data_IF_332497137953
#
_entry.id   IF_332497137953
#
_cell.length_a   1.000
_cell.length_b   1.000
_cell.length_c   1.000
_cell.angle_alpha   90.00
_cell.angle_beta   90.00
_cell.angle_gamma   90.00
#
_symmetry.space_group_name_H-M   'P 1'
#
loop_
_entity.id
_entity.type
_entity.pdbx_description
1 polymer ?
#
# COMPACT_ATOMS: atom_id res chain seq x y z
N UNK A 1 -40.60 8.33 15.23
CA UNK A 1 -39.82 8.70 13.83
C UNK A 1 -38.01 8.79 14.13
N UNK A 2 -37.51 7.87 14.41
CA UNK A 2 -36.12 7.57 14.79
C UNK A 2 -35.39 6.46 13.78
N UNK A 3 -36.72 5.61 13.22
CA UNK A 3 -36.38 4.52 12.41
C UNK A 3 -36.09 4.74 11.14
N UNK A 4 -36.27 5.82 10.91
CA UNK A 4 -35.82 6.03 9.57
C UNK A 4 -35.17 6.76 8.98
N UNK A 5 -34.14 7.29 10.02
CA UNK A 5 -32.37 8.11 9.62
C UNK A 5 -31.60 7.14 9.62
N UNK A 6 -31.51 5.81 10.47
CA UNK A 6 -30.43 4.96 9.56
C UNK A 6 -30.22 4.13 8.99
N UNK A 7 -31.32 4.33 8.19
CA UNK A 7 -31.14 3.81 6.57
C UNK A 7 -30.62 4.72 5.36
N UNK A 8 -31.09 6.04 5.53
CA UNK A 8 -30.41 6.76 4.85
C UNK A 8 -28.49 7.39 4.49
N UNK A 9 -28.45 6.43 6.00
CA UNK A 9 -26.74 7.05 5.97
C UNK A 9 -26.27 6.02 5.61
N UNK A 10 -26.38 4.85 5.65
CA UNK A 10 -25.91 3.50 5.45
C UNK A 10 -26.01 3.55 3.61
N UNK A 11 -26.93 3.86 3.32
CA UNK A 11 -26.99 4.26 1.23
C UNK A 11 -25.74 5.17 1.05
N UNK A 12 -25.29 5.73 1.75
CA UNK A 12 -24.57 6.67 1.35
C UNK A 12 -23.01 6.21 1.54
N UNK A 13 -22.73 5.33 2.01
CA UNK A 13 -21.64 4.18 1.95
C UNK A 13 -21.29 3.54 0.69
N UNK A 14 -22.15 2.96 0.45
CA UNK A 14 -22.05 2.08 -0.55
C UNK A 14 -22.21 2.65 -2.20
N UNK A 15 -21.60 3.89 -2.56
CA UNK A 15 -21.53 4.53 -3.61
C UNK A 15 -20.41 5.25 -3.63
N UNK A 16 -18.99 4.74 -2.63
CA UNK A 16 -17.71 4.87 -3.27
C UNK A 16 -16.95 4.06 -3.63
N UNK A 17 -18.01 3.14 -4.47
CA UNK A 17 -16.93 1.97 -5.32
C UNK A 17 -17.04 2.72 -6.49
N UNK A 18 -16.85 4.02 -6.80
CA UNK A 18 -16.22 4.36 -8.03
C UNK A 18 -15.24 3.22 -8.59
N UNK A 19 -15.13 2.24 -9.40
CA UNK A 19 -14.40 1.42 -9.84
C UNK A 19 -13.61 2.62 -10.41
N UNK A 20 -13.00 3.91 -10.21
CA UNK A 20 -12.42 4.34 -11.32
C UNK A 20 -11.47 3.27 -12.45
N UNK A 21 -11.91 3.31 -13.69
CA UNK A 21 -11.24 2.24 -14.38
C UNK A 21 -10.10 2.66 -14.42
N UNK A 22 -9.50 2.33 -13.46
CA UNK A 22 -8.09 2.59 -13.65
C UNK A 22 -7.01 2.43 -14.63
N UNK A 23 -6.63 3.50 -15.28
CA UNK A 23 -5.92 3.72 -16.68
C UNK A 23 -4.80 2.98 -16.50
N UNK A 24 -4.50 1.60 -16.91
CA UNK A 24 -3.39 0.90 -16.63
C UNK A 24 -2.47 1.00 -17.77
N UNK A 25 -1.97 1.96 -17.39
CA UNK A 25 -0.77 2.48 -18.32
C UNK A 25 0.46 2.67 -16.81
N UNK A 26 0.43 1.12 -15.65
CA UNK A 26 1.69 1.59 -15.10
C UNK A 26 2.61 1.34 -15.56
N UNK A 27 3.63 1.74 -15.12
CA UNK A 27 5.03 1.83 -15.49
C UNK A 27 5.71 1.13 -14.57
N UNK A 28 6.62 0.17 -14.53
CA UNK A 28 7.43 -0.37 -13.96
C UNK A 28 9.21 -0.42 -14.70
N UNK A 29 9.95 -0.27 -13.53
CA UNK A 29 11.29 0.49 -13.94
C UNK A 29 12.52 -0.26 -12.56
N UNK A 30 13.26 -0.96 -13.77
CA UNK A 30 14.84 -1.31 -12.93
C UNK A 30 15.70 -0.27 -12.52
N UNK A 31 16.44 -0.28 -11.40
CA UNK A 31 16.95 0.30 -10.74
C UNK A 31 17.80 -0.13 -10.23
N UNK A 32 18.88 0.24 -9.92
CA UNK A 32 20.60 0.36 -9.15
C UNK A 32 21.13 -0.33 -9.79
N UNK A 33 22.26 -0.28 -11.41
CA UNK A 33 22.78 -0.93 -12.09
C UNK A 33 23.82 0.68 -12.16
N UNK A 34 23.58 1.62 -11.87
CA UNK A 34 24.28 2.73 -12.83
C UNK A 34 23.34 4.33 -11.65
N UNK A 35 25.52 4.47 -11.32
CA UNK A 35 25.21 5.61 -10.05
C UNK A 35 24.44 7.19 -11.45
N UNK A 36 24.61 6.88 -12.72
CA UNK A 36 24.11 8.20 -13.00
C UNK A 36 22.67 8.14 -12.76
N UNK A 37 21.69 7.19 -12.39
CA UNK A 37 20.40 7.28 -12.61
C UNK A 37 20.17 7.94 -10.85
N UNK A 38 20.77 8.21 -10.40
CA UNK A 38 20.51 9.17 -8.72
C UNK A 38 19.88 8.16 -7.68
N UNK A 39 19.08 9.11 -6.72
CA UNK A 39 18.78 7.79 -6.03
C UNK A 39 17.76 7.29 -5.68
N UNK A 40 17.12 6.29 -4.99
CA UNK A 40 15.94 5.63 -5.47
C UNK A 40 14.86 6.36 -4.54
N UNK A 41 14.82 7.00 -3.55
CA UNK A 41 14.03 8.70 -3.31
C UNK A 41 13.78 9.02 -4.45
N UNK A 42 14.87 9.59 -5.55
CA UNK A 42 14.72 10.36 -6.27
C UNK A 42 13.43 9.59 -7.60
N UNK A 43 14.21 8.46 -7.62
CA UNK A 43 13.50 7.76 -8.45
C UNK A 43 11.72 7.88 -8.17
N UNK A 44 11.39 7.81 -7.03
CA UNK A 44 9.76 7.80 -6.84
C UNK A 44 9.53 8.75 -6.70
N UNK A 45 10.43 9.84 -6.39
CA UNK A 45 9.47 10.87 -6.42
C UNK A 45 9.46 12.20 -7.38
N UNK A 46 9.67 11.05 -8.69
CA UNK A 46 9.14 12.02 -10.45
C UNK A 46 7.43 11.36 -10.18
N UNK A 47 7.13 10.28 -10.15
CA UNK A 47 5.49 10.26 -9.18
C UNK A 47 5.12 9.70 -10.99
N UNK A 48 5.94 8.90 -11.83
CA UNK A 48 5.92 8.41 -13.20
C UNK A 48 6.23 6.75 -12.91
N UNK A 49 6.31 5.82 -11.61
CA UNK A 49 6.52 4.65 -11.52
C UNK A 49 5.39 4.13 -10.43
N UNK A 50 5.16 3.07 -10.48
CA UNK A 50 3.80 2.29 -9.89
C UNK A 50 4.29 0.71 -9.38
N UNK A 51 6.05 0.45 -9.87
CA UNK A 51 6.64 -0.08 -9.69
C UNK A 51 7.83 0.15 -9.77
N UNK A 52 8.69 -0.11 -8.59
CA UNK A 52 10.31 0.05 -8.91
C UNK A 52 10.59 -1.38 -8.68
N UNK A 53 11.39 -1.65 -8.97
CA UNK A 53 12.64 -3.19 -8.90
C UNK A 53 13.85 -2.84 -9.09
N UNK A 54 14.03 -3.17 -7.67
CA UNK A 54 15.98 -3.53 -7.10
C UNK A 54 16.56 -4.74 -7.82
N UNK A 55 17.35 -3.97 -8.69
CA UNK A 55 18.18 -4.91 -9.83
C UNK A 55 19.80 -4.95 -9.03
N UNK A 56 20.30 -6.07 -8.56
CA UNK A 56 19.96 -7.37 -8.60
C UNK A 56 20.35 -8.32 -6.92
N UNK A 57 19.63 -9.16 -6.62
CA UNK A 57 20.52 -10.22 -5.70
C UNK A 57 20.82 -11.24 -7.16
N UNK A 58 21.81 -11.42 -7.89
CA UNK A 58 22.47 -11.98 -8.35
C UNK A 58 23.72 -13.02 -8.17
N UNK A 59 24.15 -13.38 -6.87
CA UNK A 59 25.09 -14.80 -6.55
C UNK A 59 23.52 -15.36 -5.61
N UNK A 60 23.31 -16.69 -5.19
CA UNK A 60 22.74 -17.02 -4.51
C UNK A 60 22.36 -18.66 -4.62
N UNK A 61 22.28 -19.99 -3.90
CA UNK A 61 21.99 -20.91 -4.04
C UNK A 61 22.78 -21.83 -4.67
N UNK A 62 22.79 -23.37 -4.52
CA UNK A 62 23.77 -23.97 -4.99
C UNK A 62 25.13 -23.97 -3.31
N UNK A 63 24.62 -23.69 -2.49
CA UNK A 63 25.75 -23.37 -0.94
C UNK A 63 26.19 -22.23 -1.11
N UNK A 64 25.83 -20.89 -2.22
CA UNK A 64 26.93 -20.01 -2.28
C UNK A 64 25.30 -18.85 -1.30
N UNK A 65 26.54 -17.81 -0.31
CA UNK A 65 26.26 -16.61 0.34
C UNK A 65 25.27 -15.85 -0.66
N UNK A 66 23.96 -16.22 -0.17
CA UNK A 66 23.56 -14.80 -1.20
C UNK A 66 24.07 -13.86 -1.21
N UNK A 67 24.27 -13.07 -2.12
CA UNK A 67 25.02 -11.18 -2.22
C UNK A 67 23.78 -10.24 -3.52
N UNK A 68 24.09 -9.06 -2.88
CA UNK A 68 23.13 -8.29 -3.53
C UNK A 68 24.32 -7.37 -4.05
N UNK A 69 23.74 -6.76 -5.63
CA UNK A 69 24.89 -5.97 -6.21
C UNK A 69 23.61 -4.73 -6.84
N UNK A 70 24.33 -3.73 -6.19
CA UNK A 70 23.28 -2.61 -6.99
C UNK A 70 24.25 -1.18 -7.38
N UNK A 71 25.36 -2.18 -8.38
CA UNK A 71 26.21 -1.35 -8.50
C UNK A 71 27.30 -0.47 -7.26
N UNK A 72 27.40 0.64 -7.92
CA UNK A 72 28.45 1.47 -6.73
C UNK A 72 27.37 2.39 -6.08
N UNK A 73 25.88 1.92 -5.90
CA UNK A 73 24.81 2.66 -5.22
C UNK A 73 25.43 2.59 -3.55
N UNK A 74 25.92 1.15 -3.23
CA UNK A 74 26.12 0.86 -2.08
C UNK A 74 27.14 -0.26 -1.88
N UNK A 75 28.16 -0.45 -1.05
CA UNK A 75 28.57 -1.46 -0.45
C UNK A 75 27.98 -2.40 0.12
N UNK A 76 27.30 -3.77 0.10
CA UNK A 76 26.52 -4.55 0.63
C UNK A 76 27.48 -4.78 2.15
N UNK A 77 28.86 -5.05 1.96
CA UNK A 77 29.78 -5.34 2.80
C UNK A 77 29.78 -4.32 4.18
N UNK A 78 30.12 -4.46 5.25
CA UNK A 78 29.74 -3.55 6.56
C UNK A 78 28.20 -2.87 6.82
N UNK A 79 27.45 -3.54 5.91
CA UNK A 79 25.84 -2.54 6.41
C UNK A 79 25.49 -1.74 5.49
N UNK A 80 26.74 -1.42 4.38
CA UNK A 80 26.59 -0.10 3.64
C UNK A 80 25.08 -0.11 2.27
N UNK A 81 24.18 -0.82 2.21
CA UNK A 81 23.29 -0.80 1.60
C UNK A 81 21.71 -1.10 2.78
N UNK A 82 22.47 -0.79 3.79
CA UNK A 82 21.01 -0.50 5.19
C UNK A 82 20.80 1.08 4.79
N UNK A 83 21.10 1.79 4.19
CA UNK A 83 20.46 3.75 4.07
C UNK A 83 19.69 3.46 3.43
N UNK A 84 19.12 2.27 2.32
CA UNK A 84 18.57 2.09 1.38
C UNK A 84 17.06 1.68 1.86
N UNK A 85 16.72 1.18 3.26
CA UNK A 85 15.52 0.90 3.97
C UNK A 85 15.03 2.26 3.79
N UNK A 86 15.08 3.55 3.75
CA UNK A 86 14.62 5.00 4.29
C UNK A 86 13.96 4.86 2.81
N UNK A 87 14.63 5.14 1.81
CA UNK A 87 14.02 5.31 0.28
C UNK A 87 13.27 4.64 -0.01
N UNK A 88 12.95 3.10 0.46
CA UNK A 88 12.33 1.74 -0.14
C UNK A 88 11.04 2.64 0.75
N UNK A 89 10.79 3.06 2.20
CA UNK A 89 9.99 3.39 2.92
C UNK A 89 9.72 4.55 2.35
N UNK A 90 10.06 5.57 1.99
CA UNK A 90 9.85 6.50 1.00
C UNK A 90 9.09 6.38 -0.62
N UNK A 91 9.54 5.70 -1.17
CA UNK A 91 8.52 4.86 -2.24
C UNK A 91 7.12 4.38 -1.83
N UNK A 92 6.87 3.24 -0.41
CA UNK A 92 5.68 2.71 -0.54
C UNK A 92 4.60 3.68 0.22
N UNK A 93 5.30 4.87 0.85
CA UNK A 93 4.16 5.82 1.56
C UNK A 93 3.83 6.51 0.01
N UNK A 94 4.68 6.72 -1.02
CA UNK A 94 3.61 7.37 -1.98
C UNK A 94 3.11 6.12 -2.83
N UNK A 95 2.61 4.83 -2.85
CA UNK A 95 1.96 3.65 -3.12
C UNK A 95 2.59 2.87 -3.94
N UNK A 96 4.00 3.11 -4.59
CA UNK A 96 4.65 2.42 -5.33
C UNK A 96 5.34 1.04 -4.38
N UNK A 97 5.44 0.11 -5.26
CA UNK A 97 5.26 -1.35 -4.79
C UNK A 97 6.91 -1.04 -5.37
N UNK A 98 7.74 -1.96 -4.09
CA UNK A 98 9.13 -2.16 -4.13
C UNK A 98 9.30 -3.72 -4.12
N UNK A 99 10.36 -4.29 -5.54
CA UNK A 99 10.54 -5.46 -5.47
C UNK A 99 11.93 -5.82 -5.16
N UNK A 100 12.69 -6.60 -5.15
CA UNK A 100 13.81 -7.38 -5.25
C UNK A 100 13.81 -8.38 -6.29
N UNK A 101 14.51 -7.73 -7.25
CA UNK A 101 14.87 -8.58 -8.47
C UNK A 101 15.82 -9.43 -7.98
N UNK A 102 15.60 -10.57 -8.51
CA UNK A 102 16.88 -12.26 -8.20
C UNK A 102 17.18 -12.42 -10.06
N UNK A 103 18.35 -12.58 -10.09
CA UNK A 103 18.97 -12.89 -11.28
C UNK A 103 20.02 -11.43 -12.20
N UNK A 104 18.95 -11.43 -13.54
CA UNK A 104 19.92 -10.40 -14.23
C UNK A 104 20.76 -11.51 -15.15
N UNK A 105 21.22 -10.54 -16.18
CA UNK A 105 21.97 -10.76 -17.46
C UNK A 105 24.00 -11.42 -17.14
N UNK A 106 23.60 -11.76 -15.84
CA UNK A 106 25.30 -11.60 -15.50
C UNK A 106 24.94 -12.13 -13.57
N UNK A 107 25.55 -12.98 -13.08
CA UNK A 107 25.35 -13.48 -12.02
C UNK A 107 26.17 -14.96 -11.88
N UNK A 108 26.16 -15.63 -10.69
CA UNK A 108 25.71 -16.87 -10.34
C UNK A 108 25.10 -17.24 -9.40
N UNK A 109 23.91 -17.40 -10.06
CA UNK A 109 23.06 -17.92 -9.26
C UNK A 109 21.70 -19.32 -9.95
N UNK A 110 21.79 -20.04 -9.19
CA UNK A 110 20.87 -21.28 -9.43
C UNK A 110 20.34 -22.20 -8.80
N UNK A 111 19.48 -23.10 -8.61
CA UNK A 111 18.63 -24.00 -7.78
C UNK A 111 19.15 -25.69 -7.52
N UNK A 112 19.85 -25.99 -6.94
CA UNK A 112 20.11 -27.23 -6.96
C UNK A 112 19.28 -28.55 -6.83
N UNK A 113 18.67 -27.31 -5.74
CA UNK A 113 17.28 -29.02 -4.99
C UNK A 113 16.08 -28.12 -5.18
N UNK A 114 14.89 -28.79 -4.93
CA UNK A 114 13.80 -28.21 -3.81
C UNK A 114 14.03 -27.91 -2.68
N UNK A 115 15.00 -28.81 -1.87
CA UNK A 115 15.43 -27.87 -1.00
C UNK A 115 16.31 -26.77 -0.79
N UNK A 116 17.28 -26.47 -1.99
CA UNK A 116 17.93 -25.02 -2.38
C UNK A 116 16.73 -24.45 -2.34
N UNK A 117 16.01 -24.21 -3.53
CA UNK A 117 14.63 -23.63 -3.66
C UNK A 117 14.34 -22.81 -2.36
N UNK A 118 13.68 -24.33 -1.13
CA UNK A 118 13.09 -23.49 0.06
C UNK A 118 13.97 -22.43 1.04
N UNK A 119 15.57 -23.21 0.95
CA UNK A 119 16.65 -22.49 1.66
C UNK A 119 16.68 -20.82 1.28
N UNK A 120 16.73 -20.66 0.08
CA UNK A 120 16.62 -19.80 -0.91
C UNK A 120 15.20 -18.60 -0.76
N UNK A 121 14.30 -19.50 -0.67
CA UNK A 121 13.09 -19.12 -0.45
C UNK A 121 13.12 -18.08 1.21
N UNK A 122 13.76 -18.91 2.50
CA UNK A 122 13.46 -18.89 3.14
C UNK A 122 14.19 -17.62 4.20
N UNK A 123 15.63 -17.49 3.13
CA UNK A 123 16.51 -15.88 3.28
C UNK A 123 16.05 -15.24 2.57
N UNK A 124 15.13 -15.17 1.54
CA UNK A 124 14.41 -14.20 1.17
C UNK A 124 13.51 -13.56 1.69
N UNK A 125 12.93 -14.77 2.27
CA UNK A 125 11.44 -14.13 3.36
C UNK A 125 12.51 -13.44 4.77
N UNK A 126 13.66 -13.80 5.42
CA UNK A 126 13.89 -13.39 6.62
C UNK A 126 14.85 -12.28 6.13
N UNK A 127 15.26 -12.30 5.12
CA UNK A 127 16.24 -11.21 4.82
C UNK A 127 15.89 -9.49 4.17
N UNK A 128 14.93 -9.76 3.44
CA UNK A 128 14.15 -9.07 2.37
C UNK A 128 12.62 -8.49 2.80
N UNK A 129 11.93 -9.67 3.26
CA UNK A 129 10.27 -9.60 3.46
C UNK A 129 10.19 -9.79 4.75
N UNK A 130 8.58 -10.17 5.36
CA UNK A 130 8.28 -9.91 6.48
C UNK A 130 8.95 -11.22 7.55
N UNK A 131 9.79 -11.56 7.17
CA UNK A 131 10.37 -12.67 8.05
C UNK A 131 11.26 -12.24 9.27
N UNK A 132 11.54 -12.62 10.01
CA UNK A 132 12.73 -12.45 11.48
C UNK A 132 13.91 -12.24 11.64
N UNK A 133 14.78 -11.90 10.79
CA UNK A 133 15.88 -11.66 11.10
C UNK A 133 17.03 -10.55 11.85
N UNK A 134 17.58 -10.63 12.81
CA UNK A 134 18.00 -9.02 13.31
C UNK A 134 18.11 -8.02 12.19
N UNK A 135 17.73 -6.55 12.51
CA UNK A 135 18.12 -5.67 11.73
C UNK A 135 19.85 -5.92 11.01
N UNK A 136 20.10 -5.96 12.09
CA UNK A 136 21.67 -5.92 11.67
C UNK A 136 21.99 -7.55 10.58
N UNK A 137 21.16 -8.14 10.55
CA UNK A 137 21.24 -9.08 9.36
C UNK A 137 20.93 -9.00 8.21
N UNK A 138 19.58 -7.58 7.80
CA UNK A 138 19.11 -7.81 6.70
C UNK A 138 20.39 -6.93 5.78
N UNK A 139 20.14 -7.22 4.32
CA UNK A 139 21.21 -6.36 3.69
C UNK A 139 20.61 -4.87 3.05
N UNK A 140 19.07 -4.68 2.69
CA UNK A 140 18.71 -3.41 2.81
C UNK A 140 18.10 -2.98 4.03
N UNK A 141 18.48 -2.86 4.91
CA UNK A 141 17.83 -2.71 6.56
C UNK A 141 16.59 -3.14 6.98
N UNK A 142 15.86 -2.50 7.80
CA UNK A 142 14.37 -3.17 8.43
C UNK A 142 13.48 -2.54 7.43
N UNK A 143 13.39 -2.25 6.23
CA UNK A 143 12.32 -2.08 5.02
C UNK A 143 11.53 -3.42 4.57
N UNK A 144 10.77 -3.73 4.65
CA UNK A 144 10.01 -5.36 4.12
C UNK A 144 9.54 -4.85 2.65
N UNK A 145 10.20 -5.28 1.78
CA UNK A 145 9.71 -5.42 0.28
C UNK A 145 8.94 -5.57 0.29
N UNK A 146 7.69 -5.49 -1.27
CA UNK A 146 6.08 -5.94 -1.43
C UNK A 146 6.29 -7.25 -2.24
N UNK A 147 7.50 -7.51 -2.69
CA UNK A 147 7.27 -8.71 -3.88
C UNK A 147 9.19 -9.17 -3.89
N UNK A 148 8.96 -10.22 -4.92
CA UNK A 148 10.15 -10.61 -5.36
C UNK A 148 10.14 -10.92 -6.83
N UNK A 149 11.16 -10.44 -7.77
CA UNK A 149 10.92 -10.67 -8.96
C UNK A 149 12.18 -11.28 -9.83
N UNK A 150 11.64 -12.22 -10.73
CA UNK A 150 12.40 -13.03 -11.08
C UNK A 150 12.74 -12.85 -12.25
N UNK A 151 14.34 -12.22 -12.39
CA UNK A 151 14.80 -12.19 -13.76
C UNK A 151 15.75 -12.87 -14.41
N UNK A 152 15.02 -14.22 -14.51
CA UNK A 152 16.10 -15.64 -14.32
C UNK A 152 16.66 -15.62 -16.16
N UNK A 153 17.88 -15.34 -16.48
CA UNK A 153 18.54 -15.43 -17.75
C UNK A 153 19.20 -16.05 -18.32
N UNK A 154 20.33 -16.66 -17.17
CA UNK A 154 21.18 -17.66 -17.81
C UNK A 154 21.50 -19.38 -16.70
N UNK A 155 20.23 -19.49 -16.30
CA UNK A 155 20.53 -20.22 -15.42
C UNK A 155 19.52 -21.72 -15.93
N UNK A 156 19.82 -22.66 -16.37
CA UNK A 156 18.84 -23.30 -16.87
C UNK A 156 17.32 -23.85 -15.97
N UNK A 157 16.63 -24.45 -16.49
CA UNK A 157 15.09 -24.25 -15.90
C UNK A 157 15.63 -25.28 -14.69
N UNK A 158 15.34 -24.84 -13.65
CA UNK A 158 15.62 -25.40 -12.22
C UNK A 158 14.93 -24.79 -10.85
N UNK A 159 13.69 -25.83 -10.65
CA UNK A 159 13.15 -25.55 -9.44
C UNK A 159 12.24 -24.09 -9.20
N UNK A 160 12.88 -23.14 -10.16
CA UNK A 160 11.98 -21.98 -10.38
C UNK A 160 10.60 -21.78 -9.43
N UNK A 161 9.82 -22.90 -10.15
CA UNK A 161 8.24 -22.60 -9.47
C UNK A 161 7.82 -23.63 -8.22
N UNK A 162 9.35 -24.00 -7.59
CA UNK A 162 9.08 -24.85 -6.20
C UNK A 162 9.37 -23.17 -5.58
N UNK A 163 10.46 -22.27 -6.20
CA UNK A 163 10.60 -21.10 -4.80
C UNK A 163 9.49 -20.30 -5.20
N UNK A 164 8.93 -19.82 -6.35
CA UNK A 164 7.78 -19.35 -6.34
C UNK A 164 6.75 -20.10 -5.76
N UNK A 165 5.69 -20.96 -5.72
CA UNK A 165 5.06 -21.41 -4.33
C UNK A 165 5.47 -21.71 -2.88
N UNK A 166 7.04 -21.31 -2.75
CA UNK A 166 7.39 -21.17 -0.77
C UNK A 166 7.26 -19.86 -0.84
N UNK A 167 7.53 -18.75 -1.78
CA UNK A 167 7.51 -17.42 -2.01
C UNK A 167 6.12 -17.21 -1.29
N UNK A 168 5.28 -17.97 -2.50
CA UNK A 168 3.93 -17.54 -2.31
C UNK A 168 3.40 -17.91 -1.03
N UNK A 169 3.77 -19.05 -0.20
CA UNK A 169 3.34 -19.64 0.70
C UNK A 169 3.83 -18.64 2.07
N UNK A 170 4.32 -17.48 2.03
CA UNK A 170 4.44 -16.67 2.99
C UNK A 170 3.53 -15.55 3.47
N UNK A 171 2.47 -15.34 2.35
CA UNK A 171 1.90 -14.54 1.74
C UNK A 171 0.54 -14.61 3.49
N UNK A 172 -0.12 -13.85 3.88
CA UNK A 172 -1.10 -14.06 4.76
C UNK A 172 -2.06 -13.07 4.26
N UNK A 173 -3.25 -12.62 5.26
CA UNK A 173 -4.40 -12.19 5.02
C UNK A 173 -3.78 -10.35 5.39
N UNK A 174 -2.83 -10.59 6.33
CA UNK A 174 -2.40 -9.36 6.49
C UNK A 174 -1.54 -8.48 5.63
N UNK A 175 -0.46 -9.30 4.75
CA UNK A 175 0.59 -9.11 4.25
C UNK A 175 0.76 -10.28 2.81
N UNK A 176 0.86 -9.95 1.79
CA UNK A 176 0.77 -10.75 0.51
C UNK A 176 2.41 -10.02 -0.15
N UNK A 177 3.17 -11.53 -0.17
CA UNK A 177 3.76 -11.09 -1.35
C UNK A 177 3.75 -11.40 -2.44
N UNK A 178 4.33 -9.81 -2.92
CA UNK A 178 3.92 -9.78 -4.53
C UNK A 178 5.07 -10.48 -5.08
N UNK A 179 4.91 -11.29 -6.27
CA UNK A 179 5.64 -12.32 -7.48
C UNK A 179 5.20 -11.59 -8.75
N UNK A 180 6.71 -11.29 -9.19
CA UNK A 180 6.81 -11.09 -10.68
C UNK A 180 7.85 -11.64 -11.71
N UNK A 181 7.45 -11.51 -12.51
CA UNK A 181 9.02 -12.70 -13.54
C UNK A 181 9.61 -11.64 -15.04
N UNK A 182 10.31 -11.60 -15.05
CA UNK A 182 10.62 -11.18 -16.17
C UNK A 182 11.37 -12.24 -17.40
N UNK A 183 10.19 -12.93 -18.19
CA UNK A 183 10.57 -13.81 -19.52
C UNK A 183 11.42 -13.16 -20.60
N UNK A 184 12.33 -13.72 -21.07
CA UNK A 184 12.33 -13.29 -22.29
C UNK A 184 11.01 -13.11 -23.17
N UNK A 185 11.24 -12.59 -24.44
CA UNK A 185 9.57 -12.48 -25.68
C UNK A 185 9.53 -13.86 -26.29
N UNK A 186 10.81 -14.86 -26.51
CA UNK A 186 10.19 -16.40 -27.13
C UNK A 186 9.41 -16.89 -26.26
N UNK A 187 7.91 -17.49 -26.74
CA UNK A 187 7.10 -18.34 -25.77
C UNK A 187 7.14 -20.27 -26.45
N UNK A 188 7.32 -21.20 -25.13
CA UNK A 188 7.45 -20.32 -24.28
C UNK A 188 8.75 -20.33 -23.55
N UNK A 189 8.61 -19.23 -22.87
CA UNK A 189 10.07 -19.00 -21.71
C UNK A 189 11.26 -20.04 -21.71
N UNK A 190 12.44 -20.26 -21.78
CA UNK A 190 13.19 -21.44 -21.25
C UNK A 190 13.37 -21.89 -19.76
N UNK A 191 13.31 -20.53 -19.11
CA UNK A 191 13.76 -20.48 -17.83
C UNK A 191 12.57 -20.68 -16.73
N UNK A 192 11.92 -19.57 -17.11
CA UNK A 192 10.67 -19.16 -16.24
C UNK A 192 9.57 -19.78 -17.00
N UNK A 193 9.27 -20.85 -17.86
CA UNK A 193 8.35 -21.30 -18.64
C UNK A 193 6.84 -22.15 -17.67
N UNK A 194 7.88 -23.00 -16.68
CA UNK A 194 7.54 -24.08 -15.55
C UNK A 194 6.74 -22.82 -14.52
N UNK A 195 7.76 -22.37 -13.99
CA UNK A 195 7.39 -21.43 -13.02
C UNK A 195 6.19 -20.41 -13.49
N UNK A 196 6.09 -20.15 -14.48
CA UNK A 196 5.05 -18.96 -14.66
C UNK A 196 3.41 -20.17 -14.91
N UNK A 197 3.68 -21.55 -15.22
CA UNK A 197 2.79 -22.49 -15.14
C UNK A 197 2.10 -22.90 -14.02
N UNK A 198 2.41 -22.40 -13.25
CA UNK A 198 2.23 -22.46 -11.81
C UNK A 198 0.81 -21.44 -11.18
N UNK A 199 0.93 -20.72 -11.97
CA UNK A 199 -0.04 -19.41 -11.34
C UNK A 199 -0.04 -18.42 -10.87
N UNK A 200 1.08 -18.12 -9.99
CA UNK A 200 1.17 -17.32 -8.79
C UNK A 200 1.99 -16.29 -8.82
N UNK A 201 1.96 -15.54 -10.46
CA UNK A 201 2.83 -14.40 -10.66
C UNK A 201 1.76 -13.59 -10.65
N UNK A 202 1.86 -12.40 -10.06
CA UNK A 202 1.04 -11.12 -10.09
C UNK A 202 1.29 -10.09 -10.80
N UNK A 203 2.74 -10.36 -11.43
CA UNK A 203 2.80 -9.07 -12.76
C UNK A 203 4.12 -10.03 -13.20
N UNK A 204 3.81 -9.98 -15.11
CA UNK A 204 4.94 -10.91 -15.81
C UNK A 204 5.65 -9.21 -17.22
N UNK A 205 6.22 -9.09 -17.07
CA UNK A 205 7.44 -8.32 -17.55
C UNK A 205 7.90 -9.05 -18.79
N UNK A 206 7.40 -9.05 -19.99
CA UNK A 206 8.05 -9.86 -20.59
C UNK A 206 8.71 -9.18 -21.66
N UNK A 207 10.48 -9.26 -21.57
CA UNK A 207 11.67 -8.47 -22.18
C UNK A 207 11.47 -8.52 -23.94
N UNK A 208 10.45 -7.51 -24.96
CA UNK A 208 10.38 -7.17 -26.34
C UNK A 208 11.71 -6.81 -26.62
N UNK A 209 13.06 -7.34 -26.25
CA UNK A 209 14.40 -7.31 -26.40
C UNK A 209 15.03 -7.92 -26.84
N UNK A 210 16.57 -7.86 -27.24
CA UNK A 210 17.49 -9.13 -27.60
C UNK A 210 17.33 -10.20 -27.63
N UNK A 211 15.96 -9.95 -28.48
CA UNK A 211 15.17 -11.35 -29.16
C UNK A 211 14.96 -11.56 -30.46
N UNK A 212 15.50 -11.22 -31.89
CA UNK A 212 14.87 -11.42 -33.31
C UNK A 212 13.80 -12.13 -33.46
N UNK A 213 12.58 -12.03 -33.93
CA UNK A 213 11.76 -13.06 -33.94
C UNK A 213 10.40 -12.40 -32.91
N UNK A 214 10.34 -11.83 -32.18
CA UNK A 214 9.56 -11.78 -31.03
C UNK A 214 9.51 -10.04 -30.43
N UNK A 215 10.69 -9.54 -31.23
CA UNK A 215 10.64 -7.76 -30.80
C UNK A 215 10.69 -7.23 -31.77
N UNK A 216 10.65 -5.44 -31.68
CA UNK A 216 10.53 -4.92 -32.91
C UNK A 216 11.26 -4.86 -33.52
N UNK A 217 11.36 -4.76 -34.63
CA UNK A 217 12.40 -5.14 -35.86
C UNK A 217 12.15 -3.49 -36.79
N UNK A 218 13.28 -2.61 -37.06
CA UNK A 218 12.86 -1.71 -38.06
C UNK A 218 11.78 -1.59 -39.37
N UNK A 219 10.80 -0.72 -38.33
CA UNK A 219 9.20 -0.40 -39.43
C UNK A 219 8.08 -1.84 -39.11
N UNK A 220 8.63 -2.66 -38.32
CA UNK A 220 7.70 -3.52 -38.77
C UNK A 220 7.20 -4.26 -37.02
N UNK A 221 5.92 -4.41 -36.41
CA UNK A 221 5.69 -4.15 -35.25
C UNK A 221 5.14 -5.71 -35.40
N UNK A 222 4.89 -6.39 -36.05
CA UNK A 222 4.07 -7.51 -36.50
C UNK A 222 4.37 -8.46 -35.03
N UNK A 223 6.06 -9.00 -35.42
CA UNK A 223 6.61 -10.26 -34.21
C UNK A 223 6.32 -9.44 -33.30
N UNK A 224 6.21 -8.40 -32.36
CA UNK A 224 6.25 -8.30 -31.39
C UNK A 224 4.64 -8.62 -30.91
N UNK A 225 3.50 -7.89 -32.01
CA UNK A 225 2.13 -7.75 -31.58
C UNK A 225 1.74 -9.26 -31.50
N UNK A 226 2.16 -10.45 -32.60
CA UNK A 226 2.00 -11.80 -32.76
C UNK A 226 2.56 -12.51 -31.20
N UNK A 227 4.06 -11.89 -30.77
CA UNK A 227 4.12 -12.38 -29.09
C UNK A 227 3.72 -12.03 -27.88
N UNK A 228 2.85 -10.66 -28.49
CA UNK A 228 2.35 -9.77 -27.18
C UNK A 228 0.93 -11.06 -27.41
N UNK A 229 0.23 -11.07 -27.99
CA UNK A 229 -1.27 -12.18 -28.30
C UNK A 229 -0.77 -13.22 -27.85
N UNK A 230 0.44 -13.83 -27.74
CA UNK A 230 0.53 -15.14 -27.44
C UNK A 230 0.98 -15.09 -25.75
N UNK A 231 1.40 -14.48 -25.14
CA UNK A 231 1.96 -14.13 -23.39
C UNK A 231 0.42 -13.72 -23.35
N UNK A 232 -0.47 -13.31 -23.93
CA UNK A 232 -1.32 -12.47 -23.00
C UNK A 232 -2.74 -13.34 -23.00
N UNK A 233 -2.77 -14.64 -23.96
CA UNK A 233 -3.13 -15.26 -23.81
C UNK A 233 -3.28 -16.44 -23.25
N UNK A 234 -1.65 -16.90 -23.08
CA UNK A 234 -1.02 -17.62 -22.05
C UNK A 234 -1.19 -18.07 -20.37
N UNK A 235 -0.99 -15.95 -19.83
CA UNK A 235 -0.93 -15.74 -18.71
C UNK A 235 -2.39 -15.82 -18.09
N UNK A 236 -3.23 -16.53 -17.36
CA UNK A 236 -4.61 -16.75 -17.21
C UNK A 236 -4.46 -15.11 -15.59
N UNK A 237 -3.74 -15.93 -14.81
CA UNK A 237 -3.51 -15.08 -14.03
C UNK A 237 -2.20 -13.65 -13.88
N UNK A 238 -2.67 -12.71 -13.00
CA UNK A 238 -1.68 -11.65 -13.29
C UNK A 238 -1.88 -10.72 -14.39
N UNK A 239 -1.20 -9.52 -14.16
CA UNK A 239 -1.21 -8.26 -15.30
C UNK A 239 0.35 -8.51 -16.01
N UNK A 240 0.23 -8.58 -17.53
CA UNK A 240 0.97 -8.71 -18.27
C UNK A 240 1.66 -7.10 -18.71
N UNK A 241 2.66 -6.73 -18.82
CA UNK A 241 3.65 -5.65 -19.18
C UNK A 241 4.37 -6.01 -20.60
N UNK A 242 4.71 -5.03 -21.31
CA UNK A 242 5.17 -4.46 -22.42
C UNK A 242 6.91 -4.37 -21.89
N UNK A 243 7.73 -5.26 -21.59
CA UNK A 243 9.26 -4.84 -21.37
C UNK A 243 9.64 -4.42 -22.53
N UNK A 244 10.44 -3.23 -22.27
CA UNK A 244 11.21 -2.30 -23.52
C UNK A 244 12.43 -1.56 -22.75
N UNK A 245 13.81 -1.12 -23.38
CA UNK A 245 14.52 -0.38 -23.54
C UNK A 245 14.40 0.84 -23.21
N UNK A 246 14.87 1.09 -22.43
CA UNK A 246 14.35 3.03 -22.37
C UNK A 246 15.10 3.87 -23.41
N UNK A 247 16.03 3.25 -23.95
CA UNK A 247 17.01 4.10 -25.04
C UNK A 247 17.57 2.89 -25.92
N UNK A 248 18.30 3.17 -26.77
CA UNK A 248 18.96 2.40 -28.21
C UNK A 248 20.10 1.46 -27.45
N UNK A 249 20.70 2.36 -26.45
CA UNK A 249 22.28 2.05 -25.49
C UNK A 249 21.59 0.93 -24.86
N UNK A 250 20.17 0.72 -24.77
CA UNK A 250 20.20 -0.20 -23.09
C UNK A 250 19.92 -1.69 -23.29
N UNK A 251 19.85 -1.79 -25.12
CA UNK A 251 19.74 -3.66 -25.07
C UNK A 251 20.45 -3.37 -26.42
N UNK A 252 20.60 -4.34 -26.83
CA UNK A 252 21.40 -4.70 -28.37
C UNK A 252 20.54 -4.60 -29.54
N UNK A 253 19.16 -4.76 -29.24
CA UNK A 253 18.74 -4.77 -30.20
C UNK A 253 16.66 -4.69 -29.76
N UNK A 254 15.94 -4.32 -30.63
CA UNK A 254 14.77 -4.07 -29.62
C UNK A 254 13.84 -2.48 -29.44
N UNK A 255 14.80 -2.02 -29.21
CA UNK A 255 14.22 -0.59 -29.20
C UNK A 255 13.41 -0.03 -30.16
N UNK A 256 11.74 0.48 -29.16
CA UNK A 256 10.95 0.77 -30.13
C UNK A 256 11.05 2.26 -29.85
N UNK A 257 11.18 3.03 -31.26
CA UNK A 257 10.88 4.82 -31.23
C UNK A 257 9.53 4.81 -30.84
N UNK A 258 9.79 5.52 -29.81
CA UNK A 258 8.86 6.57 -29.53
C UNK A 258 7.23 6.82 -30.43
N UNK A 259 7.71 7.53 -31.34
CA UNK A 259 6.37 7.38 -32.46
C UNK A 259 5.54 6.60 -32.39
N UNK A 260 6.70 4.90 -32.93
CA UNK A 260 5.89 3.96 -33.16
C UNK A 260 5.34 3.05 -31.98
N UNK A 261 5.97 3.41 -30.65
CA UNK A 261 5.05 3.13 -29.29
C UNK A 261 3.73 3.65 -29.35
N UNK A 262 3.76 4.64 -29.65
CA UNK A 262 2.34 5.12 -29.18
C UNK A 262 1.30 5.52 -30.07
N UNK A 263 1.86 5.26 -31.09
CA UNK A 263 0.62 5.06 -32.58
C UNK A 263 0.81 3.59 -33.35
N UNK A 264 1.15 2.82 -32.70
CA UNK A 264 0.95 1.48 -33.05
C UNK A 264 0.61 0.03 -32.14
N UNK A 265 1.76 0.40 -31.04
CA UNK A 265 1.84 -0.44 -30.25
C UNK A 265 1.16 -0.54 -29.05
N UNK A 266 0.67 0.85 -28.22
CA UNK A 266 0.07 0.73 -27.44
C UNK A 266 -1.21 0.67 -27.41
N UNK A 267 -1.92 1.60 -29.55
CA UNK A 267 -3.54 1.33 -29.17
C UNK A 267 -3.87 -0.28 -29.73
N UNK A 268 -2.53 -1.05 -29.67
CA UNK A 268 -3.16 -2.75 -29.99
C UNK A 268 -2.73 -3.50 -28.89
N UNK A 269 -1.75 -3.41 -28.05
CA UNK A 269 -1.68 -4.12 -26.60
C UNK A 269 -2.46 -3.68 -25.44
N UNK A 270 -2.85 -2.58 -25.43
CA UNK A 270 -4.11 -2.07 -24.64
C UNK A 270 -5.65 -2.62 -24.10
N UNK A 271 -5.38 -3.59 -25.87
CA UNK A 271 -6.71 -3.92 -25.87
C UNK A 271 -7.10 -5.53 -24.85
N UNK A 272 -5.79 -6.32 -24.27
CA UNK A 272 -5.82 -7.68 -24.25
C UNK A 272 -6.15 -7.08 -22.24
N UNK A 273 -6.87 -7.80 -22.05
CA UNK A 273 -7.93 -8.13 -20.98
C UNK A 273 -6.86 -7.71 -19.85
N UNK A 274 -5.45 -8.47 -19.70
CA UNK A 274 -4.42 -8.68 -18.11
C UNK A 274 -3.65 -7.32 -19.09
N UNK A 275 -3.69 -6.79 -19.87
CA UNK A 275 -3.03 -5.69 -19.89
C UNK A 275 -2.58 -4.63 -18.96
N UNK A 276 -1.49 -4.88 -18.29
CA UNK A 276 -0.95 -3.89 -17.33
C UNK A 276 -0.44 -2.81 -17.23
N UNK A 277 0.63 -2.35 -18.39
CA UNK A 277 1.61 -1.39 -18.31
C UNK A 277 2.92 -1.80 -19.02
N UNK A 278 3.77 -0.69 -18.82
CA UNK A 278 4.93 -0.96 -19.80
C UNK A 278 5.96 -1.30 -18.78
N UNK A 279 7.02 -1.89 -18.86
CA UNK A 279 8.43 -1.89 -18.27
C UNK A 279 9.60 -1.89 -18.53
N UNK A 280 10.18 -0.69 -17.86
CA UNK A 280 11.16 0.10 -18.63
C UNK A 280 12.68 -0.62 -18.02
N UNK A 281 13.77 -0.81 -19.03
CA UNK A 281 15.13 -1.57 -18.39
C UNK A 281 15.54 -0.36 -19.04
N UNK A 282 16.46 1.11 -18.35
CA UNK A 282 16.33 1.34 -16.86
C UNK A 282 16.34 2.68 -16.23
N UNK A 283 16.24 3.12 -15.29
CA UNK A 283 15.73 4.13 -14.58
C UNK A 283 17.09 5.07 -15.34
N UNK A 284 18.17 4.42 -15.13
CA UNK A 284 19.18 5.75 -16.21
C UNK A 284 19.04 6.09 -17.29
N UNK A 285 18.48 5.13 -18.02
CA UNK A 285 18.31 5.46 -20.07
C UNK A 285 16.90 6.21 -19.99
N UNK A 286 16.37 5.90 -18.71
CA UNK A 286 15.09 6.70 -18.69
C UNK A 286 14.97 8.26 -18.25
N UNK A 287 15.74 8.15 -17.52
CA UNK A 287 16.14 9.08 -17.26
C UNK A 287 17.02 10.46 -18.37
N UNK A 288 17.46 9.94 -18.64
CA UNK A 288 17.86 10.48 -20.05
C UNK A 288 17.49 10.94 -21.66
N UNK A 289 16.36 9.95 -21.22
CA UNK A 289 15.80 10.06 -22.96
C UNK A 289 14.01 10.79 -22.24
N UNK A 290 13.94 10.26 -21.32
CA UNK A 290 12.22 10.54 -20.78
C UNK A 290 11.63 10.03 -21.19
N UNK A 291 11.72 8.30 -22.14
CA UNK A 291 11.01 7.52 -22.43
C UNK A 291 9.56 7.71 -21.65
N UNK A 292 9.63 7.21 -20.32
CA UNK A 292 8.16 7.43 -19.75
C UNK A 292 7.32 8.03 -20.07
N UNK A 293 7.72 9.74 -20.10
CA UNK A 293 7.02 10.91 -20.02
C UNK A 293 5.96 10.11 -21.39
N UNK A 294 6.17 9.92 -22.62
CA UNK A 294 5.60 9.58 -23.67
C UNK A 294 4.76 8.35 -22.92
N UNK A 295 4.80 7.24 -22.36
CA UNK A 295 3.75 6.04 -22.34
C UNK A 295 2.91 6.62 -21.17
N UNK A 296 3.11 8.15 -20.72
CA UNK A 296 2.27 8.64 -19.66
C UNK A 296 1.23 9.56 -20.17
N UNK A 297 2.10 10.21 -21.27
CA UNK A 297 1.07 11.22 -22.06
C UNK A 297 0.29 10.40 -23.15
N UNK A 298 0.55 9.07 -22.83
CA UNK A 298 -0.59 8.71 -24.09
C UNK A 298 -1.74 8.70 -23.47
N UNK A 299 -1.84 7.56 -22.08
CA UNK A 299 -2.73 7.66 -21.07
C UNK A 299 -3.57 8.62 -20.76
N UNK A 300 -2.81 10.02 -21.27
CA UNK A 300 -3.24 11.18 -20.36
C UNK A 300 -4.47 11.61 -21.75
N UNK A 301 -3.85 11.02 -22.74
CA UNK A 301 -4.98 11.35 -24.15
C UNK A 301 -6.33 10.48 -23.78
N UNK A 302 -6.20 9.33 -23.20
CA UNK A 302 -6.88 7.88 -23.27
C UNK A 302 -8.22 9.03 -22.18
N UNK A 303 -7.31 9.33 -21.14
CA UNK A 303 -8.44 9.78 -20.27
C UNK A 303 -8.61 11.41 -20.74
N UNK A 304 -10.26 11.30 -19.76
CA UNK A 304 -10.34 12.82 -20.37
C UNK A 304 -9.91 14.25 -19.47
N UNK A 305 -8.90 14.91 -20.10
CA UNK A 305 -7.64 15.89 -20.04
C UNK A 305 -8.19 16.10 -18.69
N UNK A 306 -8.39 16.61 -17.96
CA UNK A 306 -9.06 17.13 -16.51
C UNK A 306 -7.98 16.50 -15.32
N UNK A 307 -7.97 15.23 -15.54
CA UNK A 307 -7.26 14.36 -14.34
C UNK A 307 -5.93 14.12 -14.54
N UNK A 308 -5.01 14.51 -15.56
CA UNK A 308 -3.78 14.22 -15.57
C UNK A 308 -2.91 15.53 -15.59
N UNK A 309 -3.40 16.68 -15.17
CA UNK A 309 -2.68 17.77 -14.51
C UNK A 309 -1.52 17.80 -13.04
N UNK A 310 -0.94 16.82 -13.45
CA UNK A 310 0.19 17.30 -11.96
C UNK A 310 0.66 18.48 -12.56
N UNK A 311 1.42 18.71 -10.91
CA UNK A 311 1.13 20.71 -10.75
C UNK A 311 3.08 20.26 -11.12
N UNK A 312 3.06 20.91 -12.55
CA UNK A 312 4.27 21.70 -12.68
C UNK A 312 3.92 23.49 -12.27
N UNK A 313 3.92 23.83 -11.32
CA UNK A 313 4.41 24.67 -10.59
C UNK A 313 4.17 24.60 -8.85
N UNK A 314 5.22 24.77 -8.38
CA UNK A 314 5.02 24.85 -6.86
C UNK A 314 4.29 26.10 -6.42
N UNK A 315 3.31 26.37 -6.63
CA UNK A 315 2.32 26.96 -5.58
C UNK A 315 1.42 26.17 -4.75
N UNK A 316 2.15 26.42 -3.68
CA UNK A 316 1.24 25.50 -2.53
C UNK A 316 -0.03 25.86 -2.20
N UNK A 317 -1.47 25.34 -3.06
CA UNK A 317 -2.55 25.50 -2.84
C UNK A 317 -3.04 24.23 -1.45
N UNK A 318 -3.09 25.67 -0.32
CA UNK A 318 -3.26 25.68 1.27
C UNK A 318 -4.68 25.39 1.20
N UNK A 319 -5.81 24.60 0.48
CA UNK A 319 -6.96 24.72 0.61
C UNK A 319 -7.19 23.73 2.25
N UNK A 320 -6.70 22.87 2.99
CA UNK A 320 -6.80 22.51 3.69
C UNK A 320 -7.00 23.72 5.00
N UNK A 321 -6.56 24.66 4.79
CA UNK A 321 -6.42 26.08 5.82
C UNK A 321 -8.09 26.63 5.37
N UNK A 322 -9.15 26.44 4.43
CA UNK A 322 -10.44 27.06 4.40
C UNK A 322 -11.01 25.48 5.04
N UNK A 323 -10.48 24.19 4.96
CA UNK A 323 -11.30 22.95 5.82
C UNK A 323 -11.06 23.09 7.21
N UNK A 324 -10.02 23.79 7.96
CA UNK A 324 -9.85 24.32 9.16
C UNK A 324 -10.64 25.53 9.91
N UNK A 325 -10.83 26.39 9.16
CA UNK A 325 -11.57 27.02 8.95
C UNK A 325 -13.08 27.21 9.14
N UNK A 326 -13.68 26.27 8.72
CA UNK A 326 -14.76 25.75 8.08
C UNK A 326 -15.30 25.06 9.41
N UNK A 327 -14.13 23.94 9.64
CA UNK A 327 -14.59 23.09 10.72
C UNK A 327 -14.68 23.87 12.14
N UNK A 328 -13.48 24.89 12.32
CA UNK A 328 -13.71 25.89 13.44
C UNK A 328 -15.03 27.00 13.84
N UNK A 329 -15.51 27.01 12.45
CA UNK A 329 -16.46 28.05 12.46
C UNK A 329 -17.98 27.14 12.52
N UNK A 330 -17.83 26.12 12.05
CA UNK A 330 -18.85 25.17 12.44
C UNK A 330 -18.94 24.48 14.54
N UNK A 331 -17.83 24.36 14.97
CA UNK A 331 -17.53 24.09 15.88
C UNK A 331 -18.03 25.20 17.20
N UNK A 332 -17.57 26.43 16.54
CA UNK A 332 -18.50 27.60 17.23
C UNK A 332 -19.23 28.08 17.77
N UNK A 333 -20.26 27.58 15.74
CA UNK A 333 -22.00 27.81 15.91
C UNK A 333 -22.42 26.93 16.95
N UNK A 334 -22.18 25.65 16.75
CA UNK A 334 -22.74 24.36 17.46
C UNK A 334 -22.56 24.77 19.26
N UNK A 335 -20.73 25.45 19.59
CA UNK A 335 -21.08 25.94 20.74
C UNK A 335 -21.55 27.39 21.44
N UNK A 336 -22.03 28.28 20.19
CA UNK A 336 -23.35 29.30 20.47
C UNK A 336 -24.19 28.48 21.07
N UNK A 337 -24.76 27.37 20.21
CA UNK A 337 -26.19 27.35 19.87
C UNK A 337 -26.41 26.41 21.44
N UNK A 338 -25.80 25.86 21.73
CA UNK A 338 -25.62 24.60 23.01
C UNK A 338 -25.77 25.60 24.45
N UNK A 339 -24.89 26.71 24.28
CA UNK A 339 -24.91 28.23 25.54
C UNK A 339 -26.18 29.19 25.02
N UNK A 340 -27.28 28.97 24.38
CA UNK A 340 -28.09 30.14 23.83
C UNK A 340 -29.27 28.94 24.64
N UNK A 341 -29.06 27.58 24.21
CA UNK A 341 -29.93 26.53 25.27
C UNK A 341 -29.81 26.24 26.66
N UNK A 342 -28.54 26.75 26.82
CA UNK A 342 -28.68 26.58 28.45
C UNK A 342 -29.03 27.43 29.01
N UNK A 343 -28.92 28.68 28.38
CA UNK A 343 -29.20 30.09 29.23
C UNK A 343 -30.23 30.29 28.98
N UNK A 344 -31.61 29.71 27.80
CA UNK A 344 -32.75 29.28 27.96
C UNK A 344 -33.65 28.58 28.96
N UNK A 345 -32.77 27.54 29.06
CA UNK A 345 -33.00 26.72 30.14
C UNK A 345 -32.73 27.06 31.76
N UNK A 346 -31.54 27.96 31.60
CA UNK A 346 -31.64 28.34 33.18
C UNK A 346 -33.10 29.46 33.24
N UNK A 347 -32.78 30.57 32.33
CA UNK A 347 -34.88 31.30 32.18
C UNK A 347 -35.57 30.64 32.89
N UNK A 348 -36.40 29.59 32.11
CA UNK A 348 -36.89 29.03 32.46
C UNK A 348 -36.98 28.42 33.68
N UNK A 349 -35.52 27.71 34.23
CA UNK A 349 -35.45 26.99 36.11
C UNK A 349 -36.21 28.41 37.08
N UNK A 350 -35.29 29.29 36.30
CA UNK A 350 -35.29 30.61 37.61
C UNK A 350 -36.81 30.64 37.59
N UNK A 351 -37.52 30.69 36.62
CA UNK A 351 -39.28 31.33 36.58
C UNK A 351 -39.87 30.09 37.25
N UNK A 352 -39.46 28.94 37.28
CA UNK A 352 -40.69 27.72 37.49
C UNK A 352 -40.10 27.90 39.34
N UNK A 353 -38.48 28.03 40.02
CA UNK A 353 -37.77 28.06 41.29
C UNK A 353 -38.80 29.31 42.09
N UNK A 354 -38.69 30.24 41.04
CA UNK A 354 -39.43 31.93 41.92
C UNK A 354 -40.72 31.39 41.99
N UNK A 355 -41.81 30.78 41.20
CA UNK A 355 -42.68 30.42 41.18
C UNK A 355 -43.34 29.53 42.42
N UNK A 356 -42.04 28.77 43.21
CA UNK A 356 -42.01 27.59 43.81
C UNK A 356 -42.12 28.40 45.50
N UNK A 357 -41.16 28.91 45.50
CA UNK A 357 -41.00 29.53 46.80
C UNK A 357 -42.28 30.82 46.95
N UNK A 358 -42.70 31.48 46.21
CA UNK A 358 -43.78 31.97 46.51
C UNK A 358 -45.30 31.30 46.71
N UNK A 359 -44.77 30.17 46.27
CA UNK A 359 -46.29 29.29 46.64
C UNK A 359 -46.18 28.27 48.20
N UNK A 360 -44.69 27.96 48.72
CA UNK A 360 -44.37 27.78 49.99
C UNK A 360 -44.17 28.48 51.27
N UNK A 361 -44.13 29.63 50.83
CA UNK A 361 -43.88 30.71 51.92
C UNK A 361 -45.64 31.03 52.31
N UNK A 362 -46.97 30.65 52.14
CA UNK A 362 -48.33 30.72 52.30
C UNK A 362 -48.48 28.78 52.31
N UNK A 363 -48.48 28.46 53.05
CA UNK A 363 -49.30 27.83 53.86
C UNK A 363 -49.19 26.79 55.02
N UNK A 364 -48.62 27.41 56.38
CA UNK A 364 -48.45 26.60 57.57
C UNK A 364 -49.96 26.17 57.60
N UNK A 365 -50.26 24.61 58.15
CA UNK A 365 -50.88 24.89 59.55
C UNK A 365 -50.08 23.10 60.47
N UNK A 366 -49.94 22.68 61.27
CA UNK A 366 -49.99 21.81 62.32
C UNK A 366 -50.55 20.15 61.93
N UNK A 367 -49.64 19.40 62.22
CA UNK A 367 -49.36 18.23 63.10
C UNK A 367 -50.94 17.59 62.51
N UNK A 368 -50.66 15.95 62.44
CA UNK A 368 -50.57 15.33 63.03
C UNK A 368 -50.08 13.45 62.31
N UNK A 369 -49.76 12.65 63.45
CA UNK A 369 -49.82 11.13 63.90
C UNK A 369 -50.08 10.25 62.96
N UNK A 370 -48.46 9.17 62.45
CA UNK A 370 -48.60 8.41 62.04
C UNK A 370 -49.37 7.37 62.19
N UNK A 371 -50.11 6.80 60.95
CA UNK A 371 -50.64 4.68 60.85
C UNK A 371 -50.96 4.50 59.32
N UNK A 372 -50.53 3.27 59.14
CA UNK A 372 -51.24 2.46 58.28
C UNK A 372 -50.69 1.97 56.91
N UNK A 373 -49.91 1.14 56.70
CA UNK A 373 -49.27 0.28 55.96
C UNK A 373 -50.62 -0.46 54.68
N UNK A 374 -50.31 -0.61 53.68
CA UNK A 374 -50.44 -1.71 52.79
C UNK A 374 -49.77 -2.02 51.59
N UNK A 375 -49.49 -3.28 51.95
CA UNK A 375 -48.71 -3.75 50.62
C UNK A 375 -49.44 -4.18 49.51
N UNK A 376 -48.96 -3.89 47.93
CA UNK A 376 -49.41 -4.96 47.22
C UNK A 376 -47.65 -5.18 46.25
N UNK A 377 -47.19 -6.32 46.15
CA UNK A 377 -46.19 -7.34 45.08
C UNK A 377 -46.11 -6.25 43.86
N UNK A 378 -44.95 -6.92 43.29
CA UNK A 378 -43.88 -7.61 42.60
C UNK A 378 -44.69 -7.42 40.80
N UNK A 379 -43.86 -7.12 40.06
CA UNK A 379 -43.02 -7.60 38.74
C UNK A 379 -42.18 -6.98 38.20
N UNK A 380 -41.17 -7.54 37.98
CA UNK A 380 -39.57 -7.19 37.72
C UNK A 380 -39.27 -7.64 36.99
N UNK A 381 -38.79 -6.43 35.81
CA UNK A 381 -37.71 -6.51 34.86
C UNK A 381 -36.46 -5.52 34.95
N UNK A 382 -35.74 -5.84 35.65
CA UNK A 382 -34.76 -4.71 36.35
C UNK A 382 -33.84 -4.33 34.51
N UNK A 383 -33.29 -3.48 34.35
CA UNK A 383 -32.17 -3.13 33.72
C UNK A 383 -31.31 -3.10 34.66
N UNK A 384 -30.00 -3.30 34.34
CA UNK A 384 -28.72 -3.14 34.85
C UNK A 384 -28.44 -1.48 34.45
N UNK A 385 -28.91 -0.88 35.63
CA UNK A 385 -28.48 0.81 36.02
C UNK A 385 -27.18 0.60 36.73
N UNK A 386 -25.96 1.62 35.66
CA UNK A 386 -25.03 1.77 36.09
C UNK A 386 -25.16 3.21 37.51
N UNK A 387 -24.92 2.49 38.26
CA UNK A 387 -24.70 4.01 38.93
C UNK A 387 -23.98 4.79 39.36
N UNK A 388 -24.38 6.23 38.69
CA UNK A 388 -23.62 7.14 38.25
C UNK A 388 -23.20 8.04 39.79
N UNK A 389 -22.39 7.85 40.56
CA UNK A 389 -22.12 8.69 41.55
C UNK A 389 -21.93 10.41 41.42
N UNK A 390 -22.51 11.13 42.02
CA UNK A 390 -21.82 12.77 42.00
C UNK A 390 -20.68 12.68 42.96
N UNK A 391 -19.99 13.71 42.09
CA UNK A 391 -18.40 14.27 42.10
C UNK A 391 -18.57 14.20 44.16
N UNK A 392 -19.50 15.16 44.61
CA UNK A 392 -19.28 15.26 45.99
C UNK A 392 -18.88 13.59 46.91
N UNK A 393 -20.06 12.78 46.54
CA UNK A 393 -20.02 11.69 46.93
C UNK A 393 -18.25 11.21 47.03
N UNK A 394 -18.05 11.19 45.90
CA UNK A 394 -16.85 10.66 45.44
C UNK A 394 -15.28 11.34 45.83
N UNK A 395 -15.64 12.76 46.51
CA UNK A 395 -14.58 13.26 47.36
C UNK A 395 -14.79 12.94 48.50
N UNK A 396 -15.71 12.79 49.31
CA UNK A 396 -16.60 12.18 50.57
C UNK A 396 -15.45 11.18 50.73
N UNK A 397 -15.93 10.11 49.97
CA UNK A 397 -15.34 8.49 50.30
C UNK A 397 -14.44 8.62 50.12
N UNK A 398 -13.58 9.26 49.38
CA UNK A 398 -12.14 9.24 49.17
C UNK A 398 -11.38 10.02 50.11
N UNK A 399 -12.36 11.02 51.07
CA UNK A 399 -11.29 11.28 52.05
C UNK A 399 -10.43 12.55 51.01
N UNK A 400 -11.26 13.13 50.21
CA UNK A 400 -10.22 14.10 48.90
C UNK A 400 -9.11 13.89 48.80
N UNK A 401 -9.13 12.34 48.43
CA UNK A 401 -8.20 11.50 47.29
C UNK A 401 -7.13 11.81 48.14
N UNK A 402 -7.05 11.72 49.60
CA UNK A 402 -5.57 11.13 50.44
C UNK A 402 -5.28 9.59 49.90
N UNK A 403 -3.76 9.78 50.07
CA UNK A 403 -2.49 8.32 49.70
C UNK A 403 -3.08 7.21 50.41
N UNK A 404 -3.48 7.43 51.39
CA UNK A 404 -3.54 6.05 52.33
C UNK A 404 -4.71 5.58 51.39
N UNK A 405 -5.95 6.27 50.60
CA UNK A 405 -6.95 5.86 50.09
C UNK A 405 -6.71 5.94 48.31
N UNK A 406 -5.70 5.32 48.03
CA UNK A 406 -5.82 5.07 46.66
C UNK A 406 -6.12 3.43 46.43
N UNK A 407 -7.12 3.80 45.31
CA UNK A 407 -7.76 2.74 45.03
C UNK A 407 -6.86 1.65 43.22
N UNK A 408 -6.12 0.96 44.07
CA UNK A 408 -5.14 0.18 42.87
C UNK A 408 -3.63 0.15 42.81
N UNK A 409 -2.86 -0.13 43.94
CA UNK A 409 -1.92 -0.97 44.16
C UNK A 409 -2.20 -2.44 44.17
N UNK A 410 -2.05 -2.96 43.43
CA UNK A 410 -2.39 -4.80 43.32
C UNK A 410 -0.92 -5.27 43.47
N UNK A 411 -1.40 -5.85 45.07
CA UNK A 411 -0.61 -6.84 45.57
C UNK A 411 -0.33 -7.51 44.84
N UNK A 412 -0.09 -8.15 43.84
CA UNK A 412 1.03 -9.29 43.30
C UNK A 412 2.35 -9.12 43.46
N UNK A 413 2.85 -9.88 44.43
CA UNK A 413 4.26 -10.71 44.71
C UNK A 413 4.65 -11.45 43.70
N UNK A 414 6.22 -12.05 43.86
CA UNK A 414 6.51 -12.33 42.70
C UNK A 414 5.95 -13.58 41.91
N UNK A 415 5.94 -14.01 40.58
CA UNK A 415 6.45 -15.08 39.66
C UNK A 415 7.00 -14.46 38.37
#
# INVERSE_FOLDING_TARGET
MIKRILHSSLLFLLLLENSVADSNNDIAIYWGQNDGEGTLTETCATGKYSYVILAFLNNFGNGTVPTINLASHCDPLMDGCKTLSTDIKNCQMQGIKVLLSIGGADGNYSLASSDDAKNVSDYLWNGFLGGKSSPSSRPLGDAVLDGIDFDIEISPPQHWEELARYLESHSTPARKVYLSAAPQCPFPDAELGIALSTEVFDYVWIQFYNNPGCEYEDGDVNNLLNSWNQWTKSVKNGKVFLGLPASREAASNGYVPVNVLVTDILPAITKSPNYGGVMLWTTYYDKQTGYSNYIRSFSCTQQNHTECRGNDEHKANKWWIWLMVGVGAAFAITCFILCLCCVSRRKDKSQVDGKLDKKISFTEPNGVNPNKTENIKLEERRSNEVKVFNFESNIAASNNFSSINKVGEGDFGPV
#
